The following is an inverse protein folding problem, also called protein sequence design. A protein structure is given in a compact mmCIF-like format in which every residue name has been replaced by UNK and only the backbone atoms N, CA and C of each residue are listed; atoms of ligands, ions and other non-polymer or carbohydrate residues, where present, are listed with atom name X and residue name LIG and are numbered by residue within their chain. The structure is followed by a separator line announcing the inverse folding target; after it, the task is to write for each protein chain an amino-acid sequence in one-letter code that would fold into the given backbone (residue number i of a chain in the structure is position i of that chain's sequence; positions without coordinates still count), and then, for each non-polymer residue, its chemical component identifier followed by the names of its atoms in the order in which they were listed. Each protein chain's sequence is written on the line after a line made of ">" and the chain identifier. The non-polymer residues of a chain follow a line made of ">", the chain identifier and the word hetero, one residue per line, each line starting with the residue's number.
data_IF_884329345009
#
_entry.id   IF_884329345009
#
_cell.length_a   1.000
_cell.length_b   1.000
_cell.length_c   1.000
_cell.angle_alpha   90.00
_cell.angle_beta   90.00
_cell.angle_gamma   90.00
#
_symmetry.space_group_name_H-M   'P 1'
#
loop_
_entity.id
_entity.type
_entity.pdbx_description
1 polymer ?
#
# COMPACT_ATOMS: atom_id res chain seq x y z
N UNK A 1 -32.85 51.15 -43.45
CA UNK A 1 -32.57 50.69 -43.77
C UNK A 1 -33.94 49.10 -44.16
N UNK A 2 -33.91 49.03 -45.60
CA UNK A 2 -34.20 47.56 -45.93
C UNK A 2 -33.98 46.66 -45.29
N UNK A 3 -34.86 45.58 -44.68
CA UNK A 3 -34.65 44.31 -44.02
C UNK A 3 -34.98 43.61 -45.28
N UNK A 4 -33.51 43.02 -45.33
CA UNK A 4 -33.66 42.18 -47.00
C UNK A 4 -34.34 40.60 -46.59
N UNK A 5 -35.74 40.63 -47.15
CA UNK A 5 -36.25 39.48 -46.44
C UNK A 5 -35.34 38.16 -46.87
N UNK A 6 -34.98 37.43 -45.95
CA UNK A 6 -34.48 36.61 -46.83
C UNK A 6 -35.24 35.01 -47.19
N UNK A 7 -35.25 34.92 -48.41
CA UNK A 7 -35.84 33.99 -49.23
C UNK A 7 -35.35 32.81 -48.41
N UNK A 8 -35.80 31.57 -47.96
CA UNK A 8 -35.28 30.57 -47.63
C UNK A 8 -35.34 30.17 -48.65
N UNK A 9 -34.66 29.35 -49.46
CA UNK A 9 -34.73 28.33 -50.90
C UNK A 9 -34.52 27.16 -50.28
N UNK A 10 -35.43 26.16 -50.61
CA UNK A 10 -35.01 24.98 -49.94
C UNK A 10 -34.09 24.17 -50.83
N UNK A 11 -34.08 22.94 -50.08
CA UNK A 11 -32.63 22.27 -50.88
C UNK A 11 -32.51 21.85 -51.63
N UNK A 12 -34.09 21.17 -52.34
CA UNK A 12 -34.42 20.56 -53.50
C UNK A 12 -33.76 21.14 -55.01
N UNK A 13 -34.39 22.87 -54.20
CA UNK A 13 -34.55 23.85 -55.35
C UNK A 13 -32.98 24.41 -55.53
N UNK A 14 -32.18 24.33 -54.31
CA UNK A 14 -30.82 24.33 -54.69
C UNK A 14 -30.28 23.30 -55.34
N UNK A 15 -30.10 22.20 -55.16
CA UNK A 15 -29.98 20.90 -55.91
C UNK A 15 -29.89 21.33 -57.39
N UNK A 16 -31.21 21.18 -57.81
CA UNK A 16 -32.00 21.87 -58.73
C UNK A 16 -31.28 22.71 -60.10
N UNK A 17 -30.98 23.56 -59.45
CA UNK A 17 -30.24 25.04 -59.84
C UNK A 17 -29.07 24.45 -59.85
N UNK A 18 -28.01 24.07 -59.40
CA UNK A 18 -26.77 23.68 -59.18
C UNK A 18 -26.50 22.98 -60.45
N UNK A 19 -27.45 21.38 -60.50
CA UNK A 19 -27.35 20.56 -61.54
C UNK A 19 -27.45 21.37 -63.06
N UNK A 20 -28.83 22.06 -63.42
CA UNK A 20 -29.23 22.69 -64.50
C UNK A 20 -27.90 23.84 -64.95
N UNK A 21 -27.07 24.74 -63.61
CA UNK A 21 -25.74 25.57 -63.89
C UNK A 21 -24.77 24.43 -64.70
N UNK A 22 -24.77 23.16 -63.79
CA UNK A 22 -23.68 21.95 -64.36
C UNK A 22 -23.98 21.66 -66.13
N UNK A 23 -25.10 21.69 -66.28
CA UNK A 23 -25.60 21.15 -67.61
C UNK A 23 -25.67 19.58 -67.60
N UNK A 24 -26.44 18.86 -66.72
CA UNK A 24 -26.48 18.20 -65.93
C UNK A 24 -28.12 17.05 -65.97
N UNK A 25 -28.17 16.19 -66.71
CA UNK A 25 -29.36 15.74 -66.18
C UNK A 25 -29.74 14.83 -65.11
N UNK A 26 -31.19 14.67 -65.09
CA UNK A 26 -31.12 14.19 -63.66
C UNK A 26 -30.81 12.49 -63.79
N UNK A 27 -30.26 12.05 -64.23
CA UNK A 27 -30.09 10.36 -64.61
C UNK A 27 -28.04 11.04 -64.61
N UNK A 28 -27.64 12.15 -65.10
CA UNK A 28 -26.29 11.95 -65.20
C UNK A 28 -25.95 12.39 -63.28
N UNK A 29 -26.52 12.92 -63.07
CA UNK A 29 -26.09 13.21 -61.34
C UNK A 29 -26.67 12.56 -60.71
N UNK A 30 -27.14 11.16 -61.21
CA UNK A 30 -27.76 10.02 -60.23
C UNK A 30 -26.80 8.84 -60.27
N UNK A 31 -25.68 9.13 -61.37
CA UNK A 31 -24.48 8.09 -62.03
C UNK A 31 -23.59 8.43 -61.06
N UNK A 32 -23.13 9.58 -60.97
CA UNK A 32 -22.44 10.36 -60.43
C UNK A 32 -22.30 10.13 -59.10
N UNK A 33 -23.60 9.78 -58.40
CA UNK A 33 -23.91 9.95 -56.91
C UNK A 33 -23.95 8.35 -56.18
N UNK A 34 -24.27 7.47 -57.47
CA UNK A 34 -24.51 6.16 -57.44
C UNK A 34 -26.04 5.88 -56.77
N UNK A 35 -26.69 6.68 -56.81
CA UNK A 35 -28.38 6.49 -56.50
C UNK A 35 -29.06 6.49 -57.86
N UNK A 36 -30.64 5.86 -57.93
CA UNK A 36 -31.46 6.27 -58.88
C UNK A 36 -31.78 7.30 -59.29
N UNK A 37 -32.20 7.88 -60.28
CA UNK A 37 -32.51 9.05 -61.16
C UNK A 37 -33.71 9.52 -60.47
N UNK A 38 -34.70 8.56 -59.62
CA UNK A 38 -35.62 8.70 -58.77
C UNK A 38 -35.43 9.42 -57.50
N UNK A 39 -34.33 8.83 -56.88
CA UNK A 39 -33.90 9.77 -55.65
C UNK A 39 -33.98 11.08 -56.12
N UNK A 40 -32.79 11.52 -57.38
CA UNK A 40 -32.71 12.76 -57.33
C UNK A 40 -33.71 13.86 -57.70
N UNK A 41 -34.49 13.27 -58.67
CA UNK A 41 -36.25 13.89 -58.87
C UNK A 41 -36.56 14.00 -57.74
N UNK A 42 -37.06 13.21 -56.61
CA UNK A 42 -37.50 13.50 -55.07
C UNK A 42 -36.82 14.20 -54.33
N UNK A 43 -35.59 14.08 -54.28
CA UNK A 43 -35.07 15.44 -53.45
C UNK A 43 -35.41 16.72 -54.60
N UNK A 44 -34.73 17.07 -55.82
CA UNK A 44 -35.57 18.05 -56.70
C UNK A 44 -36.91 18.51 -56.55
N UNK A 45 -37.98 17.74 -55.98
CA UNK A 45 -39.36 17.78 -55.33
C UNK A 45 -39.18 18.47 -54.14
N UNK A 46 -37.98 17.97 -53.09
CA UNK A 46 -38.52 18.08 -52.04
C UNK A 46 -39.32 17.35 -51.43
N UNK A 47 -39.70 16.40 -52.02
CA UNK A 47 -40.51 15.09 -51.04
C UNK A 47 -39.43 14.50 -50.08
N UNK A 48 -38.11 13.93 -50.23
CA UNK A 48 -37.49 13.45 -49.79
C UNK A 48 -35.88 14.64 -49.37
N UNK A 49 -35.43 14.34 -48.36
CA UNK A 49 -34.36 15.22 -48.11
C UNK A 49 -33.15 13.98 -48.12
N UNK A 50 -32.04 14.31 -48.81
CA UNK A 50 -30.73 13.54 -49.16
C UNK A 50 -30.17 13.06 -47.71
N UNK A 51 -29.30 12.15 -47.75
CA UNK A 51 -28.29 11.83 -46.64
C UNK A 51 -27.57 13.01 -46.28
N UNK A 52 -27.07 13.15 -44.94
CA UNK A 52 -25.65 14.10 -44.88
C UNK A 52 -24.28 13.81 -45.34
N UNK A 53 -24.53 12.18 -45.92
CA UNK A 53 -23.29 11.75 -47.09
C UNK A 53 -23.67 11.53 -48.20
N UNK A 54 -24.79 12.01 -48.90
CA UNK A 54 -25.15 12.27 -50.29
C UNK A 54 -24.69 13.69 -50.20
N UNK A 55 -25.47 14.54 -49.12
CA UNK A 55 -24.98 15.93 -49.16
C UNK A 55 -23.56 16.27 -49.39
N UNK A 56 -22.93 15.38 -48.52
CA UNK A 56 -21.26 16.01 -48.67
C UNK A 56 -20.72 15.29 -50.38
N UNK A 57 -21.05 14.64 -51.28
CA UNK A 57 -20.93 13.86 -52.12
C UNK A 57 -21.33 15.05 -53.35
N UNK A 58 -22.88 15.55 -53.07
CA UNK A 58 -22.98 16.49 -53.69
C UNK A 58 -22.60 18.14 -53.63
N UNK A 59 -22.15 18.05 -53.03
CA UNK A 59 -21.18 19.47 -52.53
C UNK A 59 -19.84 19.22 -53.02
N UNK A 60 -19.29 18.55 -52.97
CA UNK A 60 -18.15 17.81 -54.21
C UNK A 60 -18.15 17.53 -55.37
N UNK A 61 -19.38 17.41 -56.05
CA UNK A 61 -19.59 17.27 -57.45
C UNK A 61 -19.54 18.88 -57.39
N UNK A 62 -20.53 19.67 -57.17
CA UNK A 62 -20.89 21.52 -57.10
C UNK A 62 -19.54 22.39 -57.11
N UNK A 63 -18.58 21.97 -56.39
CA UNK A 63 -17.36 22.19 -55.90
C UNK A 63 -17.86 23.42 -55.15
N UNK A 64 -19.34 23.10 -53.94
CA UNK A 64 -19.77 24.12 -52.81
C UNK A 64 -19.32 23.08 -51.48
N UNK A 65 -19.58 24.39 -50.37
CA UNK A 65 -19.90 23.72 -49.26
C UNK A 65 -21.25 23.42 -49.27
N UNK A 66 -21.16 22.49 -47.64
CA UNK A 66 -22.63 22.35 -47.56
C UNK A 66 -23.49 23.02 -46.95
N UNK A 67 -22.82 24.03 -46.53
CA UNK A 67 -23.80 25.14 -45.80
C UNK A 67 -24.07 25.89 -46.81
N UNK A 68 -24.05 26.02 -47.86
CA UNK A 68 -24.34 26.85 -49.16
C UNK A 68 -25.98 25.98 -49.85
N UNK A 69 -25.61 24.69 -49.89
CA UNK A 69 -26.57 23.80 -50.09
C UNK A 69 -27.59 23.70 -49.10
N UNK A 70 -27.76 24.02 -48.00
CA UNK A 70 -28.41 24.24 -47.03
C UNK A 70 -28.92 25.64 -47.25
N UNK A 71 -28.67 26.57 -47.99
CA UNK A 71 -29.30 27.74 -47.68
C UNK A 71 -28.59 29.16 -47.05
N UNK A 72 -27.47 28.44 -46.40
CA UNK A 72 -26.94 29.51 -45.46
C UNK A 72 -25.31 30.26 -46.60
N UNK A 73 -25.90 31.41 -47.07
CA UNK A 73 -24.99 31.98 -47.57
C UNK A 73 -23.67 32.51 -46.73
N UNK A 74 -23.00 32.12 -46.25
CA UNK A 74 -21.60 32.32 -46.21
C UNK A 74 -20.78 32.79 -47.37
N UNK A 75 -20.36 33.77 -47.24
CA UNK A 75 -19.49 34.22 -48.23
C UNK A 75 -18.13 32.80 -48.28
N UNK A 76 -17.78 32.99 -49.75
CA UNK A 76 -17.04 31.75 -49.75
C UNK A 76 -15.11 32.21 -49.23
N UNK A 77 -14.86 31.69 -48.07
CA UNK A 77 -13.81 31.86 -47.58
C UNK A 77 -12.85 31.02 -48.15
N UNK A 78 -12.17 30.99 -49.72
CA UNK A 78 -11.23 30.26 -50.08
C UNK A 78 -10.53 29.73 -48.85
N UNK A 79 -10.52 28.55 -48.50
CA UNK A 79 -9.39 28.68 -47.73
C UNK A 79 -8.27 27.60 -48.24
N UNK A 80 -7.38 28.65 -49.23
CA UNK A 80 -6.09 28.01 -49.21
C UNK A 80 -5.97 26.94 -48.56
N UNK A 81 -5.58 25.47 -48.95
CA UNK A 81 -4.84 24.64 -48.19
C UNK A 81 -3.33 24.74 -47.45
N UNK A 82 -3.38 25.93 -46.01
CA UNK A 82 -2.00 25.83 -45.65
C UNK A 82 -2.03 23.83 -44.69
N UNK A 83 -0.67 22.95 -45.30
CA UNK A 83 -0.66 22.41 -44.81
C UNK A 83 -0.33 22.65 -43.43
N UNK A 84 -1.61 22.42 -42.45
CA UNK A 84 -1.07 22.31 -41.17
C UNK A 84 -0.39 20.61 -40.68
N UNK A 85 0.80 20.93 -40.91
CA UNK A 85 1.97 20.14 -40.63
C UNK A 85 1.73 19.99 -38.43
N UNK A 86 0.68 18.97 -38.49
CA UNK A 86 0.36 18.01 -37.51
C UNK A 86 1.67 17.53 -36.70
N UNK A 87 2.39 19.00 -36.07
CA UNK A 87 3.96 18.38 -34.94
C UNK A 87 3.58 17.16 -34.60
N UNK A 88 4.03 15.94 -35.30
CA UNK A 88 4.12 15.07 -34.57
C UNK A 88 5.28 14.96 -33.05
N UNK A 89 4.49 15.16 -32.06
CA UNK A 89 5.47 15.01 -31.07
C UNK A 89 5.30 13.88 -30.91
N UNK A 90 6.88 12.62 -30.76
CA UNK A 90 7.10 11.46 -30.08
C UNK A 90 6.32 11.38 -28.98
N UNK A 91 5.45 10.43 -29.21
CA UNK A 91 5.33 10.27 -27.57
C UNK A 91 5.72 8.98 -26.53
N UNK A 92 6.42 9.28 -25.70
CA UNK A 92 7.39 9.02 -24.63
C UNK A 92 6.91 7.40 -24.50
N UNK A 93 7.37 6.49 -24.84
CA UNK A 93 7.34 4.88 -24.23
C UNK A 93 6.47 4.99 -22.76
N UNK A 94 5.46 4.48 -22.52
CA UNK A 94 5.35 3.95 -21.14
C UNK A 94 6.16 3.01 -20.89
N UNK A 95 6.53 3.01 -19.39
CA UNK A 95 7.89 2.20 -19.16
C UNK A 95 7.66 1.08 -18.28
N UNK A 96 6.17 1.91 -17.24
CA UNK A 96 5.56 1.41 -16.47
C UNK A 96 4.29 2.37 -15.84
N UNK A 97 3.25 1.40 -14.90
CA UNK A 97 2.39 2.10 -14.72
C UNK A 97 2.33 1.81 -12.90
N UNK A 98 2.30 2.75 -11.99
CA UNK A 98 2.17 2.48 -10.57
C UNK A 98 1.16 1.86 -9.94
N UNK A 99 1.47 0.82 -9.18
CA UNK A 99 0.52 -0.08 -8.71
C UNK A 99 -0.90 1.34 -7.84
N UNK A 100 0.08 2.15 -6.89
CA UNK A 100 -0.63 2.65 -6.25
C UNK A 100 -1.49 4.16 -6.36
N UNK A 101 -0.93 4.73 -7.79
CA UNK A 101 -1.53 5.72 -8.22
C UNK A 101 -2.61 5.85 -9.91
N UNK A 102 -1.97 4.40 -9.77
CA UNK A 102 -2.20 4.28 -11.65
C UNK A 102 -1.61 5.05 -12.87
N UNK A 103 -0.69 5.81 -12.15
CA UNK A 103 -0.09 7.03 -13.47
C UNK A 103 0.89 6.21 -14.33
N UNK A 104 0.95 6.43 -15.74
CA UNK A 104 1.78 6.05 -16.33
C UNK A 104 3.41 6.12 -15.77
N UNK A 105 4.37 6.12 -15.95
CA UNK A 105 5.47 5.99 -15.84
C UNK A 105 6.65 6.17 -16.57
N UNK A 106 7.25 7.42 -17.38
CA UNK A 106 7.65 8.04 -18.70
C UNK A 106 9.47 7.63 -18.67
N UNK A 107 9.57 7.79 -17.32
CA UNK A 107 11.25 7.99 -16.84
C UNK A 107 11.50 7.14 -16.21
N UNK A 108 13.13 6.38 -16.72
CA UNK A 108 13.32 4.62 -15.74
C UNK A 108 13.87 5.81 -14.88
N UNK A 109 14.18 6.65 -14.31
CA UNK A 109 14.77 7.08 -13.04
C UNK A 109 13.33 7.45 -12.08
N UNK A 110 12.22 7.18 -12.37
CA UNK A 110 11.27 7.24 -11.37
C UNK A 110 10.20 5.82 -11.09
N UNK A 111 11.16 5.33 -11.89
CA UNK A 111 10.40 3.38 -11.64
C UNK A 111 11.16 2.75 -10.61
N UNK A 112 10.52 2.54 -9.75
CA UNK A 112 10.86 2.14 -8.27
C UNK A 112 10.59 0.51 -8.70
N UNK A 113 10.76 -0.45 -9.03
CA UNK A 113 10.88 -1.84 -8.63
C UNK A 113 10.77 -2.74 -7.28
N UNK A 114 10.10 -3.14 -6.48
CA UNK A 114 10.21 -3.67 -5.58
C UNK A 114 10.07 -4.84 -5.23
N UNK A 115 11.17 -6.21 -4.83
CA UNK A 115 10.76 -7.50 -4.43
C UNK A 115 10.61 -8.00 -3.16
N UNK A 116 9.04 -8.81 -3.32
CA UNK A 116 8.78 -9.24 -2.16
C UNK A 116 8.61 -10.84 -1.82
N UNK A 117 7.92 -11.08 -1.55
CA UNK A 117 8.02 -12.82 -1.13
C UNK A 117 6.75 -13.12 -1.59
N UNK A 118 5.78 -12.37 -2.38
CA UNK A 118 4.31 -12.39 -3.05
C UNK A 118 4.94 -12.01 -4.89
N UNK A 119 6.21 -11.71 -5.29
CA UNK A 119 6.35 -11.22 -6.24
C UNK A 119 7.30 -9.51 -6.73
N UNK A 120 6.76 -9.22 -7.71
CA UNK A 120 7.69 -7.66 -7.92
C UNK A 120 6.65 -6.60 -8.30
N UNK A 121 6.36 -6.08 -7.22
CA UNK A 121 5.50 -4.85 -6.86
C UNK A 121 6.68 -3.01 -8.06
N UNK A 122 5.30 -2.55 -8.68
CA UNK A 122 6.23 -1.30 -9.69
C UNK A 122 5.25 0.06 -9.08
N UNK A 123 6.34 0.99 -7.94
CA UNK A 123 5.70 1.56 -7.92
C UNK A 123 6.53 3.12 -8.78
N UNK A 124 5.68 4.08 -9.07
CA UNK A 124 6.34 5.72 -8.95
C UNK A 124 7.20 6.28 -7.99
N UNK A 125 8.34 6.97 -7.81
CA UNK A 125 8.98 7.38 -6.94
C UNK A 125 8.14 8.50 -5.88
N UNK A 126 7.47 9.23 -6.16
CA UNK A 126 6.67 9.46 -5.50
C UNK A 126 5.89 8.79 -4.54
N UNK A 127 5.10 8.27 -4.83
CA UNK A 127 4.05 7.13 -3.92
C UNK A 127 5.25 5.99 -3.48
N UNK A 128 6.30 5.76 -4.07
CA UNK A 128 7.25 4.50 -3.38
C UNK A 128 7.21 5.78 -2.11
N UNK A 129 8.17 7.08 -2.21
CA UNK A 129 8.70 7.51 -0.82
C UNK A 129 7.15 8.18 0.06
N UNK A 130 6.61 8.49 -0.23
CA UNK A 130 5.29 8.77 0.77
C UNK A 130 4.95 6.89 1.37
N UNK A 131 4.60 6.02 0.85
CA UNK A 131 5.00 4.37 1.44
C UNK A 131 6.10 4.44 2.41
N UNK A 132 7.03 4.54 1.57
CA UNK A 132 8.51 4.31 2.61
C UNK A 132 8.28 5.20 3.99
N UNK A 133 7.94 6.34 3.97
CA UNK A 133 7.57 7.52 5.16
C UNK A 133 6.41 7.19 6.11
N UNK A 134 5.38 6.58 5.44
CA UNK A 134 4.48 5.98 5.85
C UNK A 134 5.04 4.60 6.84
N UNK A 135 5.80 3.93 6.41
CA UNK A 135 6.49 2.90 7.47
C UNK A 135 7.66 2.82 8.13
N UNK A 136 8.05 4.03 8.15
CA UNK A 136 8.96 4.78 8.57
C UNK A 136 7.87 5.17 10.08
N UNK A 137 7.11 5.85 9.73
CA UNK A 137 6.34 7.08 10.73
C UNK A 137 5.62 6.04 11.63
N UNK A 138 4.62 4.55 11.17
CA UNK A 138 4.50 3.76 11.93
C UNK A 138 5.54 3.22 13.07
N UNK A 139 6.35 2.95 12.12
CA UNK A 139 7.57 2.30 12.92
C UNK A 139 8.01 3.02 14.25
N UNK A 140 8.15 4.38 14.15
CA UNK A 140 8.52 5.03 15.04
C UNK A 140 6.93 5.51 16.21
N UNK A 141 5.85 5.02 15.52
CA UNK A 141 4.57 5.15 16.46
C UNK A 141 4.45 4.03 17.26
N UNK A 142 4.88 2.63 16.71
CA UNK A 142 4.97 1.53 17.44
C UNK A 142 5.65 1.55 18.68
N UNK A 143 7.40 2.32 18.51
CA UNK A 143 8.21 2.26 18.92
C UNK A 143 7.77 3.40 20.15
N UNK A 144 7.07 4.79 20.09
CA UNK A 144 6.53 5.67 21.12
C UNK A 144 5.52 4.51 21.90
N UNK A 145 5.05 3.84 21.67
CA UNK A 145 3.56 3.44 22.33
C UNK A 145 4.48 2.25 22.93
N UNK A 146 5.50 1.45 22.49
CA UNK A 146 6.00 -0.08 23.45
C UNK A 146 6.84 1.21 24.36
N UNK A 147 7.07 2.21 24.41
CA UNK A 147 8.01 2.85 25.27
C UNK A 147 7.21 3.50 26.46
N UNK A 148 5.99 3.43 26.20
CA UNK A 148 4.82 4.62 26.77
C UNK A 148 4.52 3.09 28.14
N UNK A 149 4.16 1.66 27.10
CA UNK A 149 3.87 0.59 27.85
C UNK A 149 4.82 -0.12 28.76
N UNK A 150 6.42 0.33 28.45
CA UNK A 150 7.81 -0.58 29.11
C UNK A 150 7.21 0.50 30.43
N UNK A 151 7.61 2.26 30.39
CA UNK A 151 7.36 2.65 31.71
C UNK A 151 6.44 2.95 32.19
N UNK A 152 5.10 2.99 32.05
CA UNK A 152 3.91 2.60 32.41
C UNK A 152 3.65 1.07 33.53
N UNK A 153 4.12 -0.27 32.68
CA UNK A 153 4.15 -1.45 33.52
C UNK A 153 5.53 -1.76 34.51
N UNK A 154 6.48 -0.80 33.54
CA UNK A 154 7.90 -1.46 34.88
C UNK A 154 7.39 -0.59 35.66
N UNK A 155 7.25 0.68 35.73
CA UNK A 155 6.92 1.39 37.11
C UNK A 155 6.09 0.96 37.99
N UNK A 156 4.66 0.30 37.34
CA UNK A 156 3.66 0.21 37.94
C UNK A 156 4.00 -1.16 39.09
N UNK A 157 4.84 -2.38 38.46
CA UNK A 157 5.01 -3.43 38.94
C UNK A 157 6.32 -3.22 40.24
N UNK A 158 7.22 -1.72 39.56
CA UNK A 158 8.42 -2.11 40.53
C UNK A 158 7.51 -1.16 41.35
N UNK A 159 6.42 -0.28 41.60
CA UNK A 159 6.32 0.73 42.74
C UNK A 159 5.06 -0.63 43.68
N UNK A 160 4.53 -1.51 42.92
CA UNK A 160 3.91 -2.48 43.57
C UNK A 160 4.89 -3.18 44.18
N UNK A 161 5.73 -3.92 44.08
CA UNK A 161 7.29 -4.48 44.90
C UNK A 161 7.77 -3.90 45.86
N UNK A 162 7.99 -2.65 45.11
CA UNK A 162 8.56 -1.29 46.21
C UNK A 162 7.66 -1.44 47.36
N UNK A 163 6.49 -1.17 47.42
CA UNK A 163 5.70 -0.92 47.95
C UNK A 163 5.09 -2.14 49.44
N UNK A 164 5.32 -3.23 48.30
CA UNK A 164 4.70 -5.00 49.11
C UNK A 164 6.43 -5.13 50.00
N UNK A 165 7.30 -4.83 49.67
CA UNK A 165 8.92 -5.29 50.18
C UNK A 165 9.24 -3.63 51.35
N UNK A 166 8.72 -3.19 51.44
CA UNK A 166 8.37 -1.85 52.29
C UNK A 166 7.26 -2.02 53.15
N UNK A 167 6.15 -2.63 53.33
CA UNK A 167 5.52 -3.22 54.11
C UNK A 167 5.84 -4.69 54.88
N UNK A 168 6.57 -5.25 54.32
CA UNK A 168 7.65 -6.24 54.71
C UNK A 168 8.38 -6.09 55.12
N UNK A 169 9.21 -4.71 55.01
CA UNK A 169 10.81 -4.36 55.89
C UNK A 169 9.88 -3.72 57.06
N UNK A 170 8.92 -2.93 56.93
CA UNK A 170 8.29 -2.49 58.50
C UNK A 170 7.79 -3.63 59.26
N UNK A 171 7.75 -4.72 58.96
CA UNK A 171 6.78 -5.77 59.51
C UNK A 171 8.48 -6.27 60.28
N UNK A 172 9.58 -6.60 59.77
CA UNK A 172 10.53 -7.59 60.09
C UNK A 172 11.22 -5.80 60.71
N UNK A 173 11.68 -5.07 60.18
CA UNK A 173 11.86 -3.78 61.37
C UNK A 173 11.86 -4.05 62.91
N UNK A 174 10.24 -4.27 63.00
CA UNK A 174 9.86 -5.13 64.37
C UNK A 174 10.32 -5.89 64.92
N UNK A 175 11.27 -6.66 64.63
CA UNK A 175 11.56 -8.22 65.08
C UNK A 175 12.79 -7.70 64.95
N UNK A 176 13.74 -7.78 64.01
CA UNK A 176 15.54 -7.82 63.77
C UNK A 176 15.95 -6.89 63.46
N UNK A 177 15.68 -5.47 62.72
CA UNK A 177 16.60 -4.16 62.64
C UNK A 177 17.54 -4.34 61.25
N UNK A 178 17.61 -5.05 60.49
CA UNK A 178 18.00 -4.91 58.90
C UNK A 178 16.38 -4.65 58.12
N UNK A 179 17.09 -3.66 56.98
CA UNK A 179 15.77 -3.61 56.26
C UNK A 179 16.50 -2.44 55.00
N UNK A 180 17.77 -2.29 54.96
CA UNK A 180 17.88 -1.32 53.68
C UNK A 180 18.07 -2.59 52.56
N UNK A 181 18.78 -3.44 52.74
CA UNK A 181 18.94 -4.47 51.28
C UNK A 181 17.77 -4.29 50.50
N UNK A 182 16.43 -4.65 51.58
CA UNK A 182 15.60 -5.17 50.43
C UNK A 182 14.65 -3.98 49.67
N UNK A 183 14.99 -2.91 50.48
CA UNK A 183 13.85 -1.63 49.85
C UNK A 183 15.27 -1.77 48.22
N UNK A 184 16.52 -1.41 48.33
CA UNK A 184 16.82 -1.36 47.29
C UNK A 184 16.69 -2.39 46.31
N UNK A 185 16.66 -3.52 46.69
CA UNK A 185 16.51 -4.55 45.67
C UNK A 185 14.66 -4.47 45.05
N UNK A 186 13.91 -3.71 45.53
CA UNK A 186 12.93 -3.26 45.44
C UNK A 186 12.99 -2.44 43.98
N UNK A 187 13.99 -0.95 44.46
CA UNK A 187 14.00 -0.04 43.44
C UNK A 187 14.77 -0.97 42.18
N UNK A 188 15.59 -1.68 42.02
CA UNK A 188 16.66 -2.26 40.79
C UNK A 188 15.37 -3.06 40.09
N UNK A 189 14.43 -3.24 40.69
CA UNK A 189 13.68 -4.45 40.16
C UNK A 189 12.76 -3.82 38.54
N UNK A 190 13.02 -2.39 39.19
CA UNK A 190 12.52 -1.50 38.24
C UNK A 190 13.11 -1.73 36.56
N UNK A 191 14.54 -1.12 36.97
CA UNK A 191 15.25 -1.43 35.21
C UNK A 191 15.53 -2.97 34.69
N UNK A 192 15.08 -4.04 35.62
CA UNK A 192 15.04 -5.60 35.11
C UNK A 192 13.82 -5.94 34.29
N UNK A 193 12.47 -5.44 35.14
CA UNK A 193 11.03 -5.49 33.99
C UNK A 193 11.14 -4.59 32.93
N UNK A 194 11.36 -3.73 33.16
CA UNK A 194 11.74 -2.65 31.80
C UNK A 194 12.51 -3.19 30.91
N UNK A 195 13.82 -3.91 31.04
CA UNK A 195 14.64 -4.49 29.94
C UNK A 195 14.01 -5.59 29.48
N UNK A 196 13.15 -6.67 30.37
CA UNK A 196 12.21 -7.18 29.99
C UNK A 196 11.40 -7.05 28.46
N UNK A 197 10.58 -5.92 28.87
CA UNK A 197 9.47 -5.17 28.28
C UNK A 197 10.24 -4.23 27.01
N UNK A 198 11.27 -4.20 27.33
CA UNK A 198 12.42 -3.34 26.09
C UNK A 198 12.94 -4.89 25.09
N UNK A 199 11.99 -5.03 24.01
CA UNK A 199 12.56 -6.26 23.16
C UNK A 199 14.12 -5.37 22.09
N UNK A 200 14.63 -4.32 22.60
CA UNK A 200 15.69 -3.89 22.05
C UNK A 200 17.21 -4.34 22.56
N UNK A 201 17.31 -5.71 23.69
CA UNK A 201 18.38 -5.52 24.82
C UNK A 201 17.97 -7.18 24.78
N UNK A 202 19.18 -7.56 25.08
CA UNK A 202 20.00 -9.14 25.40
C UNK A 202 19.31 -9.52 26.17
N UNK A 203 19.16 -8.89 27.63
CA UNK A 203 18.56 -9.48 28.86
C UNK A 203 16.98 -9.85 28.95
N UNK A 204 16.16 -9.15 28.62
CA UNK A 204 14.94 -9.58 28.01
C UNK A 204 15.06 -11.60 27.23
N UNK A 205 16.10 -11.21 26.23
CA UNK A 205 16.23 -12.62 25.14
C UNK A 205 16.83 -13.78 25.97
N UNK A 206 18.34 -13.26 26.77
CA UNK A 206 18.73 -14.34 27.48
C UNK A 206 17.53 -15.49 28.21
N UNK A 207 17.15 -13.99 29.38
CA UNK A 207 15.89 -14.92 30.33
C UNK A 207 14.76 -15.35 29.58
N UNK A 208 14.22 -15.24 28.58
CA UNK A 208 13.48 -15.77 28.02
C UNK A 208 14.06 -17.08 27.19
N UNK A 209 15.33 -16.70 26.73
CA UNK A 209 15.51 -18.31 25.89
C UNK A 209 15.96 -19.26 26.68
N UNK A 210 16.31 -18.93 27.79
CA UNK A 210 16.93 -20.37 28.74
C UNK A 210 15.22 -20.24 29.35
N UNK A 211 14.20 -19.94 30.20
CA UNK A 211 13.33 -20.16 30.32
C UNK A 211 12.61 -20.99 28.85
N UNK A 212 12.74 -20.96 27.74
CA UNK A 212 12.16 -22.09 26.45
C UNK A 212 12.92 -23.08 26.52
N UNK A 213 13.82 -23.02 26.62
CA UNK A 213 14.80 -24.59 26.95
C UNK A 213 13.56 -25.58 27.57
N UNK A 214 13.04 -25.31 28.28
CA UNK A 214 11.95 -26.24 28.93
C UNK A 214 12.36 -27.32 29.44
N UNK A 215 11.78 -28.32 29.64
CA UNK A 215 12.16 -29.67 30.21
C UNK A 215 13.23 -30.26 29.45
N UNK A 216 14.14 -30.76 29.70
CA UNK A 216 14.97 -31.66 29.27
C UNK A 216 14.40 -33.12 29.01
N UNK A 217 14.56 -33.21 27.67
CA UNK A 217 14.10 -34.48 26.81
C UNK A 217 14.45 -35.83 27.11
N UNK A 218 14.00 -36.69 27.58
CA UNK A 218 15.23 -37.99 28.53
C UNK A 218 15.17 -38.73 26.99
N UNK A 219 16.33 -39.39 27.11
CA UNK A 219 16.72 -40.59 25.91
C UNK A 219 15.66 -42.25 26.59
N UNK A 220 15.24 -42.84 25.63
CA UNK A 220 14.84 -44.15 25.62
C UNK A 220 14.96 -44.86 26.75
N UNK A 221 14.32 -45.62 27.85
CA UNK A 221 14.82 -46.11 28.11
C UNK A 221 14.23 -47.83 27.72
N UNK A 222 15.18 -48.57 27.54
CA UNK A 222 14.90 -50.55 27.15
C UNK A 222 14.33 -50.69 28.67
N UNK A 223 13.53 -51.31 28.53
CA UNK A 223 12.89 -52.26 29.77
C UNK A 223 12.07 -53.65 28.81
N UNK A 224 12.18 -54.62 29.91
CA UNK A 224 11.57 -55.76 30.18
C UNK A 224 10.17 -55.62 30.22
N UNK A 225 9.11 -56.37 29.47
CA UNK A 225 7.71 -56.28 29.29
C UNK A 225 7.41 -57.43 30.91
N UNK A 226 7.91 -57.02 31.75
CA UNK A 226 7.34 -58.02 33.25
C UNK A 226 6.68 -56.97 34.11
N UNK A 227 5.76 -57.15 35.19
CA UNK A 227 5.20 -55.78 36.04
C UNK A 227 6.22 -55.39 36.95
N UNK A 228 7.62 -56.11 37.25
CA UNK A 228 8.68 -55.59 37.88
C UNK A 228 9.21 -54.27 36.53
N UNK A 229 9.19 -54.72 35.65
CA UNK A 229 10.02 -53.76 34.91
C UNK A 229 9.04 -52.37 34.62
N UNK A 230 8.28 -53.22 34.71
CA UNK A 230 6.76 -51.80 34.50
C UNK A 230 7.03 -50.77 35.18
N UNK A 231 6.61 -51.12 36.86
CA UNK A 231 7.12 -50.54 38.02
C UNK A 231 8.68 -49.85 37.92
N UNK A 232 9.62 -50.33 37.66
CA UNK A 232 10.72 -49.82 37.98
C UNK A 232 11.07 -48.21 36.48
N UNK A 233 10.49 -48.62 34.91
CA UNK A 233 9.84 -47.63 34.20
C UNK A 233 9.57 -46.64 34.75
N UNK A 234 8.68 -46.37 35.49
CA UNK A 234 7.36 -45.50 35.82
C UNK A 234 8.47 -44.80 37.17
N UNK A 235 8.62 -45.65 37.34
CA UNK A 235 9.87 -45.26 38.81
C UNK A 235 10.92 -44.08 37.97
N UNK A 236 11.48 -44.54 37.63
CA UNK A 236 12.75 -44.15 36.71
C UNK A 236 12.51 -43.45 36.09
N UNK A 237 11.06 -43.04 35.18
CA UNK A 237 10.66 -42.04 34.41
C UNK A 237 10.64 -40.39 34.93
N UNK A 238 9.54 -40.99 36.56
CA UNK A 238 9.40 -40.18 37.07
C UNK A 238 10.28 -39.54 37.87
N UNK A 239 11.57 -40.27 38.33
CA UNK A 239 12.74 -39.63 38.69
C UNK A 239 13.62 -38.69 38.20
N UNK A 240 13.80 -39.16 36.55
CA UNK A 240 14.42 -38.12 35.64
C UNK A 240 13.42 -36.82 35.35
N UNK A 241 11.85 -37.16 35.38
CA UNK A 241 11.07 -36.10 34.95
C UNK A 241 11.26 -35.20 36.09
N UNK A 242 11.21 -34.96 37.30
CA UNK A 242 11.38 -34.28 38.77
C UNK A 242 12.93 -34.23 38.52
N UNK A 243 14.18 -34.39 38.39
CA UNK A 243 15.41 -33.98 38.06
C UNK A 243 15.73 -33.06 37.21
N UNK A 244 15.31 -33.63 35.89
CA UNK A 244 14.83 -32.09 34.89
C UNK A 244 13.98 -31.15 35.31
N UNK A 245 13.25 -31.64 35.89
CA UNK A 245 12.23 -30.15 36.59
C UNK A 245 13.25 -29.19 37.48
N UNK A 246 13.81 -30.03 38.53
CA UNK A 246 14.57 -28.94 39.49
C UNK A 246 15.62 -28.00 38.55
N UNK A 247 16.27 -28.70 37.56
CA UNK A 247 17.50 -28.61 36.65
C UNK A 247 17.23 -27.63 35.86
N UNK A 248 16.25 -27.57 35.08
CA UNK A 248 15.58 -26.14 34.55
C UNK A 248 14.95 -25.11 35.18
N UNK A 249 14.00 -25.59 36.68
CA UNK A 249 13.72 -24.65 37.60
C UNK A 249 15.06 -23.11 37.91
N UNK A 250 16.53 -24.10 38.24
CA UNK A 250 17.39 -23.61 38.74
C UNK A 250 17.94 -23.01 37.55
N UNK A 251 18.01 -23.03 36.70
CA UNK A 251 18.87 -22.53 34.99
C UNK A 251 17.93 -21.46 35.17
N UNK A 252 16.52 -21.36 35.32
CA UNK A 252 15.79 -20.09 35.33
C UNK A 252 15.89 -19.00 35.95
N UNK A 253 15.85 -19.79 37.63
CA UNK A 253 16.43 -18.60 38.96
C UNK A 253 17.71 -18.02 38.33
N UNK A 254 18.48 -18.71 37.84
CA UNK A 254 19.77 -18.16 37.73
C UNK A 254 20.12 -17.43 36.45
N UNK A 255 19.51 -17.51 35.61
CA UNK A 255 19.20 -16.56 34.42
C UNK A 255 18.29 -15.40 35.06
N UNK A 256 17.18 -15.17 35.72
CA UNK A 256 17.02 -14.04 36.10
C UNK A 256 17.92 -13.17 37.04
N UNK A 257 18.52 -13.77 38.06
CA UNK A 257 19.22 -13.38 38.98
C UNK A 257 20.79 -12.71 38.31
N UNK A 258 20.87 -13.46 37.30
CA UNK A 258 22.01 -12.84 36.18
C UNK A 258 21.55 -11.53 35.91
N UNK A 259 20.39 -11.66 34.77
CA UNK A 259 19.65 -10.45 34.42
C UNK A 259 19.34 -9.74 34.73
N UNK A 260 19.10 -9.62 36.30
CA UNK A 260 18.42 -8.77 37.41
C UNK A 260 20.53 -7.68 37.97
N UNK A 261 21.19 -8.38 38.01
CA UNK A 261 22.49 -7.45 37.84
C UNK A 261 22.79 -6.71 36.93
N UNK A 262 22.32 -7.88 35.67
CA UNK A 262 23.35 -6.90 34.67
C UNK A 262 22.45 -5.66 33.95
N UNK A 263 20.98 -5.73 34.19
CA UNK A 263 19.86 -5.21 34.05
C UNK A 263 20.20 -3.71 34.14
N UNK A 264 21.22 -3.26 35.54
CA UNK A 264 21.09 -2.14 35.75
C UNK A 264 21.86 -1.16 35.38
N UNK A 265 23.06 -2.15 34.46
CA UNK A 265 24.26 -1.25 33.59
C UNK A 265 23.60 -1.37 31.83
N UNK A 266 22.22 -2.10 31.71
CA UNK A 266 22.10 -2.52 30.40
C UNK A 266 20.88 -1.22 30.05
N UNK A 267 20.13 -1.19 31.04
CA UNK A 267 19.20 -0.24 31.33
C UNK A 267 19.07 1.49 30.46
N UNK A 268 19.77 1.95 30.66
CA UNK A 268 20.48 3.31 30.26
C UNK A 268 20.59 3.07 28.97
N UNK A 269 21.65 2.57 28.79
CA UNK A 269 21.80 2.18 27.44
C UNK A 269 20.75 1.63 26.63
N UNK A 270 19.33 -0.18 26.86
CA UNK A 270 18.50 0.20 26.21
C UNK A 270 17.50 1.18 25.99
N UNK A 271 17.36 1.97 26.74
CA UNK A 271 16.72 3.58 27.17
C UNK A 271 17.22 4.41 25.74
N UNK A 272 18.30 4.57 26.06
CA UNK A 272 18.50 5.68 24.46
C UNK A 272 19.01 5.40 23.24
N UNK A 273 19.18 3.47 23.22
CA UNK A 273 18.91 2.97 21.84
C UNK A 273 17.38 3.01 21.36
N UNK A 274 16.89 3.00 22.02
CA UNK A 274 15.10 2.99 22.16
C UNK A 274 14.50 4.54 21.72
N UNK A 275 15.27 5.38 22.29
CA UNK A 275 14.84 6.84 21.64
C UNK A 275 16.02 7.27 20.26
N UNK A 276 17.08 6.61 20.14
CA UNK A 276 17.72 7.37 18.86
C UNK A 276 17.54 6.46 17.91
N UNK A 277 16.96 5.09 18.14
CA UNK A 277 16.82 4.22 16.64
C UNK A 277 15.16 3.41 16.89
N UNK A 278 14.41 3.70 16.82
CA UNK A 278 13.05 3.26 16.65
C UNK A 278 12.83 2.14 15.83
N UNK A 279 13.30 2.29 14.78
CA UNK A 279 13.24 1.27 13.51
C UNK A 279 13.94 -0.08 13.60
N UNK A 280 14.96 -0.36 14.49
CA UNK A 280 15.49 -1.28 14.98
C UNK A 280 15.14 -2.49 16.28
N UNK A 281 13.70 -1.80 16.87
CA UNK A 281 13.29 -2.62 18.04
C UNK A 281 12.68 -3.91 17.48
N UNK A 282 12.52 -4.06 16.74
CA UNK A 282 12.29 -5.36 16.05
C UNK A 282 12.71 -6.49 15.62
N UNK A 283 14.24 -5.99 15.29
CA UNK A 283 15.13 -7.26 14.71
C UNK A 283 16.06 -8.01 15.75
N UNK A 284 15.48 -8.36 17.22
CA UNK A 284 16.37 -9.76 17.36
C UNK A 284 15.04 -10.70 18.35
#
# INVERSE_FOLDING_TARGET
>A
MKKKQRRFVMIGEKIKQLRIESGFTQKDLADKLFVTAQAVSRWEKNEVEPSLETLTKIAKIFNVTVANLLGEESETVVVEKEVVKEVYKPQKPVLAVCEECNKPVYEATDVVRVQTHNGSHVFCRSCYAKKKQKEKNAKIFYGKEQRRKSFVWGGIFSGVIAITLLIIGIATQLSNGETIGLTIAGVLFFPFLSCLYLKNNFVGGMVLDVASWGFVRFPGLIFSLDIDGIIWFITVKLLFAILGFILAFACVVLAIALGYVISIFVYPFALIKSFKRPDLSERI
#
